data_IF_997718494798
#
_entry.id   IF_997718494798
#
_cell.length_a   1.000
_cell.length_b   1.000
_cell.length_c   1.000
_cell.angle_alpha   90.00
_cell.angle_beta   90.00
_cell.angle_gamma   90.00
#
_symmetry.space_group_name_H-M   'P 1'
#
loop_
_entity.id
_entity.type
_entity.pdbx_description
1 polymer ?
#
# COMPACT_ATOMS: atom_id res chain seq x y z
N UNK A 1 -7.37 -14.77 -70.89
CA UNK A 1 -6.34 -14.75 -71.63
C UNK A 1 -5.25 -15.05 -70.87
N UNK A 2 -5.30 -15.99 -70.48
CA UNK A 2 -3.54 -16.81 -71.12
C UNK A 2 -2.70 -16.70 -70.14
N UNK A 3 -1.97 -17.35 -69.45
CA UNK A 3 -1.84 -18.90 -69.40
C UNK A 3 -1.14 -19.54 -68.10
N UNK A 4 -1.07 -20.92 -68.01
CA UNK A 4 -0.32 -21.58 -67.19
C UNK A 4 1.16 -21.96 -67.24
N UNK A 5 1.45 -22.74 -66.73
CA UNK A 5 2.48 -23.89 -66.84
C UNK A 5 3.61 -23.01 -65.75
N UNK A 6 4.61 -24.18 -65.24
CA UNK A 6 4.65 -25.73 -64.60
C UNK A 6 6.08 -25.97 -63.71
N UNK A 7 5.94 -26.92 -63.01
CA UNK A 7 7.16 -27.67 -62.64
C UNK A 7 8.17 -26.79 -61.46
N UNK A 8 8.51 -27.58 -59.95
CA UNK A 8 8.75 -29.05 -59.90
C UNK A 8 9.57 -29.33 -60.05
N UNK A 9 10.33 -29.68 -58.83
CA UNK A 9 11.23 -30.81 -58.96
C UNK A 9 11.60 -31.24 -57.01
N UNK A 10 11.96 -32.17 -56.59
CA UNK A 10 12.24 -32.86 -55.54
C UNK A 10 13.22 -33.60 -55.30
N UNK A 11 13.77 -33.60 -54.33
CA UNK A 11 14.95 -34.56 -54.11
C UNK A 11 15.11 -34.38 -52.45
N UNK A 12 14.71 -35.16 -51.74
CA UNK A 12 14.83 -36.76 -51.09
C UNK A 12 16.58 -36.71 -50.84
N UNK A 13 16.47 -36.52 -49.44
CA UNK A 13 17.10 -37.28 -48.47
C UNK A 13 18.72 -37.98 -48.23
N UNK A 14 19.35 -37.84 -46.84
CA UNK A 14 19.74 -38.57 -46.23
C UNK A 14 20.08 -38.72 -44.94
N UNK A 15 19.13 -39.42 -43.87
CA UNK A 15 19.37 -40.66 -43.38
C UNK A 15 20.76 -40.75 -42.60
N UNK A 16 20.18 -40.62 -41.35
CA UNK A 16 20.58 -40.90 -40.17
C UNK A 16 20.55 -41.71 -38.87
N UNK A 17 19.73 -42.01 -38.87
CA UNK A 17 19.53 -43.09 -37.52
C UNK A 17 20.38 -43.89 -37.24
N UNK A 18 21.26 -43.55 -35.63
CA UNK A 18 22.06 -44.31 -35.06
C UNK A 18 20.86 -44.63 -33.80
N UNK A 19 20.12 -45.24 -33.73
CA UNK A 19 19.82 -46.13 -32.49
C UNK A 19 20.61 -46.78 -31.76
N UNK A 20 21.02 -46.57 -30.74
CA UNK A 20 22.16 -47.36 -29.76
C UNK A 20 21.04 -47.55 -28.38
N UNK A 21 19.96 -48.80 -28.11
CA UNK A 21 19.64 -48.78 -27.35
C UNK A 21 20.12 -49.90 -26.57
N UNK A 22 20.61 -49.23 -25.11
CA UNK A 22 21.64 -50.19 -24.47
C UNK A 22 20.40 -50.03 -23.22
N UNK A 23 19.87 -51.11 -22.63
CA UNK A 23 19.11 -51.14 -21.54
C UNK A 23 20.57 -51.80 -20.58
N UNK A 24 20.27 -51.00 -19.37
CA UNK A 24 21.24 -51.77 -18.35
C UNK A 24 20.99 -50.68 -17.29
N UNK A 25 19.79 -50.90 -16.34
CA UNK A 25 19.36 -50.82 -15.14
C UNK A 25 20.50 -50.43 -13.74
N UNK A 26 20.51 -49.38 -12.87
CA UNK A 26 21.34 -49.76 -11.85
C UNK A 26 20.97 -48.48 -10.62
N UNK A 27 20.09 -48.96 -10.32
CA UNK A 27 19.66 -47.91 -8.99
C UNK A 27 20.69 -46.87 -8.29
N UNK A 28 20.65 -45.88 -7.93
CA UNK A 28 20.91 -45.26 -6.50
C UNK A 28 19.67 -43.91 -6.32
N UNK A 29 19.67 -44.32 -5.37
CA UNK A 29 18.56 -43.46 -4.12
C UNK A 29 19.37 -42.33 -4.25
N UNK A 30 18.71 -41.07 -4.92
CA UNK A 30 19.27 -39.73 -5.09
C UNK A 30 18.03 -39.00 -4.29
N UNK A 31 18.02 -38.63 -2.91
CA UNK A 31 17.24 -37.86 -2.43
C UNK A 31 16.96 -36.67 -3.37
N UNK A 32 15.62 -36.77 -4.09
CA UNK A 32 14.91 -35.17 -4.33
C UNK A 32 14.16 -34.73 -2.83
N UNK A 33 14.91 -34.02 -2.57
CA UNK A 33 14.53 -32.88 -1.60
C UNK A 33 14.13 -32.11 -2.59
N UNK A 34 12.65 -32.30 -2.68
CA UNK A 34 11.43 -31.50 -2.77
C UNK A 34 11.57 -29.99 -2.30
N UNK A 35 11.92 -29.15 -2.45
CA UNK A 35 11.55 -27.67 -1.85
C UNK A 35 10.56 -27.75 -1.88
N UNK A 36 9.83 -28.08 -0.33
CA UNK A 36 8.98 -27.34 -0.22
C UNK A 36 9.05 -26.12 0.07
N UNK A 37 8.07 -25.14 -0.99
CA UNK A 37 7.87 -23.73 -1.10
C UNK A 37 7.11 -23.75 0.41
N UNK A 38 8.17 -23.58 1.09
CA UNK A 38 7.48 -22.76 2.96
C UNK A 38 7.10 -21.51 1.49
N UNK A 39 5.58 -21.58 1.91
CA UNK A 39 4.92 -19.93 1.62
C UNK A 39 5.42 -19.38 3.09
N UNK A 40 6.46 -18.69 2.62
CA UNK A 40 6.63 -17.30 3.31
C UNK A 40 5.50 -16.34 2.94
N UNK A 41 4.11 -16.72 4.23
CA UNK A 41 3.17 -15.45 3.73
C UNK A 41 4.16 -14.35 3.05
N UNK A 42 4.00 -13.55 2.20
CA UNK A 42 3.99 -12.53 1.91
C UNK A 42 2.91 -12.03 2.24
N UNK A 43 3.01 -10.84 3.81
CA UNK A 43 1.82 -10.11 3.94
C UNK A 43 1.58 -9.53 2.98
N UNK A 44 0.39 -9.51 2.78
CA UNK A 44 0.10 -8.03 1.49
C UNK A 44 0.17 -6.66 2.03
N UNK A 45 0.60 -6.13 1.03
CA UNK A 45 0.91 -4.41 1.13
C UNK A 45 -0.21 -4.33 2.32
N UNK A 46 -1.32 -4.51 1.94
CA UNK A 46 -2.21 -4.12 2.50
C UNK A 46 -2.43 -4.80 4.70
N UNK A 47 -1.82 -5.97 4.70
CA UNK A 47 -1.71 -6.30 6.22
C UNK A 47 -0.24 -5.53 6.85
N UNK A 48 0.90 -5.44 5.94
CA UNK A 48 1.55 -4.83 6.07
C UNK A 48 1.49 -2.93 6.63
N UNK A 49 0.39 -2.32 6.17
CA UNK A 49 0.15 -1.05 6.21
C UNK A 49 -0.57 -1.02 7.36
N UNK A 50 -1.43 -1.82 7.97
CA UNK A 50 -2.14 -2.17 9.02
C UNK A 50 -1.07 -2.66 10.14
N UNK A 51 -0.55 -3.32 10.12
CA UNK A 51 0.94 -3.70 10.82
C UNK A 51 1.71 -2.57 11.39
N UNK A 52 1.86 -1.59 10.53
CA UNK A 52 2.95 -0.70 10.28
C UNK A 52 2.25 0.34 11.33
N UNK A 53 1.46 0.72 10.83
CA UNK A 53 0.04 1.72 11.48
C UNK A 53 -0.47 0.90 12.87
N UNK A 54 -0.83 0.05 13.72
CA UNK A 54 -0.72 -0.25 14.53
C UNK A 54 0.08 -0.38 15.34
N UNK A 55 1.11 -0.87 15.39
CA UNK A 55 2.75 -1.04 15.85
C UNK A 55 3.05 0.93 16.80
N UNK A 56 2.66 1.58 15.82
CA UNK A 56 2.59 3.00 15.72
C UNK A 56 1.89 3.39 16.76
N UNK A 57 0.71 3.38 16.88
CA UNK A 57 -0.49 3.92 17.35
C UNK A 57 -1.10 3.27 18.89
N UNK A 58 -0.97 2.40 18.47
CA UNK A 58 -1.34 0.61 19.28
C UNK A 58 -2.74 1.08 18.95
N UNK A 59 -2.96 -0.60 18.54
CA UNK A 59 -4.23 -0.77 18.14
C UNK A 59 -4.77 -2.14 19.28
N UNK A 60 -5.76 -2.52 19.41
CA UNK A 60 -6.33 -3.93 19.89
C UNK A 60 -6.32 -4.92 18.34
N UNK A 61 -6.44 -6.54 19.13
CA UNK A 61 -6.42 -7.21 17.48
C UNK A 61 -7.84 -7.09 16.85
N UNK A 62 -8.70 -6.51 17.70
CA UNK A 62 -9.86 -6.10 16.64
C UNK A 62 -9.56 -5.17 15.65
N UNK A 63 -8.84 -3.91 16.43
CA UNK A 63 -8.66 -2.90 15.38
C UNK A 63 -7.64 -3.08 14.23
N UNK A 64 -6.77 -3.79 14.37
CA UNK A 64 -5.97 -4.27 13.52
C UNK A 64 -7.08 -5.39 12.55
N UNK A 65 -7.52 -6.23 12.83
CA UNK A 65 -8.75 -6.66 11.64
C UNK A 65 -9.27 -6.04 10.97
N UNK A 66 -10.18 -4.72 11.85
CA UNK A 66 -10.70 -3.87 11.13
C UNK A 66 -10.09 -2.96 10.17
N UNK A 67 -8.66 -2.49 10.36
CA UNK A 67 -7.89 -2.11 9.65
C UNK A 67 -7.68 -2.59 7.79
N UNK A 68 -7.40 -4.28 8.46
CA UNK A 68 -6.99 -5.30 7.01
C UNK A 68 -8.46 -5.14 6.16
N UNK A 69 -9.57 -5.28 7.06
CA UNK A 69 -11.08 -5.53 6.09
C UNK A 69 -11.20 -3.97 5.34
N UNK A 70 -11.13 -2.90 5.93
CA UNK A 70 -10.89 -1.97 5.19
C UNK A 70 -10.11 -1.10 4.37
N UNK A 71 -8.76 -1.74 4.03
CA UNK A 71 -8.02 -1.58 3.44
C UNK A 71 -7.64 -2.84 1.86
N UNK A 72 -8.27 -3.76 2.56
CA UNK A 72 -8.84 -4.75 1.36
C UNK A 72 -10.22 -4.63 0.83
N UNK A 73 -10.96 -4.07 1.04
CA UNK A 73 -12.55 -3.33 1.14
C UNK A 73 -11.60 -2.35 -0.39
N UNK A 74 -11.50 -1.42 0.15
CA UNK A 74 -10.59 -0.43 -0.73
C UNK A 74 -9.89 -1.05 -1.62
N UNK A 75 -9.22 -1.86 -1.53
CA UNK A 75 -8.66 -2.34 -2.97
C UNK A 75 -9.31 -2.59 -3.77
N UNK A 76 -10.37 -4.21 -3.44
CA UNK A 76 -11.12 -4.36 -4.34
C UNK A 76 -12.46 -2.95 -4.77
N UNK A 77 -12.24 -2.10 -4.24
CA UNK A 77 -13.30 -0.50 -4.89
C UNK A 77 -12.24 -0.24 -6.08
N UNK A 78 -10.78 -0.03 -5.43
CA UNK A 78 -10.07 0.32 -6.38
C UNK A 78 -10.08 -0.53 -8.10
N UNK A 79 -9.66 -1.60 -7.46
CA UNK A 79 -10.10 -2.98 -8.85
C UNK A 79 -11.11 -2.66 -9.79
N UNK A 80 -12.63 -2.54 -9.04
CA UNK A 80 -13.49 -2.42 -9.88
C UNK A 80 -14.06 -1.48 -10.35
N UNK A 81 -13.19 -0.19 -9.84
CA UNK A 81 -13.22 1.21 -11.01
C UNK A 81 -11.90 1.47 -11.40
N UNK A 82 -11.25 0.66 -12.13
CA UNK A 82 -10.09 0.87 -12.61
C UNK A 82 -9.07 1.45 -11.99
N UNK A 83 -9.34 1.62 -10.67
CA UNK A 83 -7.93 2.37 -9.76
C UNK A 83 -6.68 1.60 -9.60
N UNK A 84 -7.14 0.37 -9.45
CA UNK A 84 -5.91 -0.47 -8.52
C UNK A 84 -4.23 0.18 -8.37
N UNK A 85 -3.33 0.60 -9.63
CA UNK A 85 -2.56 1.20 -9.53
C UNK A 85 -2.20 2.45 -8.52
N UNK A 86 -3.39 3.45 -8.77
CA UNK A 86 -3.16 3.98 -7.77
C UNK A 86 -3.89 3.89 -6.58
N UNK A 87 -4.29 2.69 -5.95
CA UNK A 87 -4.39 2.09 -4.60
C UNK A 87 -3.07 1.52 -4.01
N UNK A 88 -2.48 0.63 -4.72
CA UNK A 88 -1.26 0.18 -4.67
C UNK A 88 -0.03 1.08 -4.38
N UNK A 89 -0.29 2.18 -5.32
CA UNK A 89 0.86 3.13 -5.13
C UNK A 89 1.18 3.87 -4.09
N UNK A 90 -0.78 3.85 -3.67
CA UNK A 90 -0.53 5.27 -2.01
C UNK A 90 -0.58 4.07 -0.89
N UNK A 91 -0.74 3.28 -1.13
CA UNK A 91 -0.19 1.85 0.32
C UNK A 91 1.13 1.63 0.36
N UNK A 92 1.59 1.66 -0.90
CA UNK A 92 3.28 1.34 -0.92
C UNK A 92 4.05 2.30 -0.27
N UNK A 93 3.61 3.75 -1.14
CA UNK A 93 4.22 4.69 -0.34
C UNK A 93 4.32 4.66 1.24
N UNK A 94 2.49 4.64 2.29
CA UNK A 94 2.76 4.54 3.04
C UNK A 94 3.61 3.65 3.93
N UNK A 95 3.57 2.26 3.45
CA UNK A 95 4.57 1.13 4.29
C UNK A 95 5.73 1.53 4.07
N UNK A 96 6.38 2.10 2.81
CA UNK A 96 7.59 2.41 2.77
C UNK A 96 8.26 3.55 3.61
N UNK A 97 7.55 4.69 3.55
CA UNK A 97 8.09 5.89 4.01
C UNK A 97 7.01 6.68 5.53
N UNK A 98 6.13 5.90 5.89
CA UNK A 98 5.54 6.08 7.33
C UNK A 98 6.51 5.96 7.70
N UNK A 99 5.85 6.82 8.98
CA UNK A 99 6.65 7.36 10.01
C UNK A 99 5.74 7.22 11.60
N UNK A 100 6.66 6.80 12.36
CA UNK A 100 6.03 6.91 13.94
C UNK A 100 6.06 8.45 14.26
N UNK A 101 5.26 9.48 14.76
CA UNK A 101 5.12 10.62 15.10
C UNK A 101 3.97 11.03 16.30
N UNK A 102 4.54 10.78 17.50
CA UNK A 102 3.92 11.00 18.67
C UNK A 102 2.60 9.81 18.59
N UNK A 103 2.91 8.48 18.10
CA UNK A 103 1.54 7.43 18.45
C UNK A 103 1.17 7.75 17.78
N UNK A 104 1.11 8.67 16.18
CA UNK A 104 0.45 8.66 15.01
C UNK A 104 1.12 8.17 13.96
N UNK A 105 0.70 7.39 13.15
CA UNK A 105 1.72 6.22 12.02
C UNK A 105 1.08 7.79 10.65
N UNK A 106 1.96 8.36 10.01
CA UNK A 106 1.92 9.29 9.10
C UNK A 106 3.19 9.75 7.68
N UNK A 107 2.81 9.93 7.09
CA UNK A 107 3.67 10.00 5.88
C UNK A 107 3.27 11.59 5.24
N UNK A 108 4.28 12.54 4.67
CA UNK A 108 3.61 13.60 4.00
C UNK A 108 4.40 13.44 3.08
N UNK A 109 5.04 12.61 2.59
CA UNK A 109 5.74 12.26 1.14
C UNK A 109 5.07 11.54 0.14
N UNK A 110 3.58 10.97 0.88
CA UNK A 110 2.56 10.06 0.24
C UNK A 110 1.70 10.83 -0.11
N UNK A 111 1.83 12.18 -0.24
CA UNK A 111 0.83 13.60 -0.47
C UNK A 111 -0.12 13.43 -2.20
N UNK A 112 0.80 13.16 -2.72
CA UNK A 112 0.63 12.98 -4.25
C UNK A 112 0.22 11.62 -4.55
N UNK A 113 0.10 10.41 -4.16
CA UNK A 113 -0.10 9.07 -4.16
C UNK A 113 -1.66 9.23 -3.62
N UNK A 114 -1.79 9.96 -2.69
CA UNK A 114 -3.38 9.85 -1.57
C UNK A 114 -4.00 10.66 -2.62
N UNK A 115 -3.48 11.60 -3.17
CA UNK A 115 -4.24 12.64 -4.53
C UNK A 115 -4.43 11.98 -5.26
N UNK A 116 -3.79 11.21 -6.46
CA UNK A 116 -3.92 10.21 -7.67
C UNK A 116 -5.05 9.21 -6.65
N UNK A 117 -4.97 8.64 -5.76
CA UNK A 117 -5.90 7.71 -5.39
C UNK A 117 -7.25 8.29 -5.31
N UNK A 118 -7.24 9.61 -4.72
CA UNK A 118 -8.71 9.87 -4.42
C UNK A 118 -9.39 10.83 -5.88
N UNK A 119 -7.97 11.25 -6.96
CA UNK A 119 -8.36 11.53 -8.17
C UNK A 119 -8.98 10.24 -9.29
N UNK A 120 -8.23 9.11 -8.47
CA UNK A 120 -8.97 8.25 -9.40
C UNK A 120 -10.51 7.69 -9.03
N UNK A 121 -10.38 7.39 -7.74
CA UNK A 121 -11.61 6.38 -6.95
C UNK A 121 -11.58 7.03 -5.46
N UNK A 122 -12.56 8.11 -5.00
CA UNK A 122 -13.12 8.70 -4.11
C UNK A 122 -13.87 7.75 -3.10
N UNK A 123 -14.38 6.53 -3.58
CA UNK A 123 -15.00 5.22 -2.63
C UNK A 123 -13.83 4.62 -2.45
N UNK A 124 -12.85 4.42 -3.00
CA UNK A 124 -11.69 3.46 -2.34
C UNK A 124 -11.01 4.14 -1.01
N UNK A 125 -10.64 5.63 -1.82
CA UNK A 125 -10.11 6.83 -0.91
C UNK A 125 -10.67 6.84 0.26
N UNK A 126 -12.13 6.22 0.79
CA UNK A 126 -13.08 6.45 1.91
C UNK A 126 -12.61 5.65 2.60
N UNK A 127 -12.38 4.47 3.06
CA UNK A 127 -11.92 3.68 4.02
C UNK A 127 -10.08 4.08 4.51
N UNK A 128 -9.80 4.94 3.76
CA UNK A 128 -8.35 5.41 3.89
C UNK A 128 -8.52 7.15 4.41
N UNK A 129 -8.71 6.89 6.13
CA UNK A 129 -8.58 8.09 6.63
C UNK A 129 -7.51 9.03 6.29
N UNK A 130 -8.16 10.29 5.96
CA UNK A 130 -7.22 11.60 5.91
C UNK A 130 -6.72 11.91 7.31
N UNK A 131 -5.62 12.95 6.94
CA UNK A 131 -4.98 13.39 8.08
C UNK A 131 -6.48 13.73 9.31
N UNK A 132 -7.14 14.98 8.34
CA UNK A 132 -7.90 15.69 9.06
C UNK A 132 -9.43 14.65 9.83
N UNK A 133 -9.39 13.33 9.12
CA UNK A 133 -10.38 12.38 9.78
C UNK A 133 -9.63 11.57 10.93
N UNK A 134 -8.16 11.96 10.87
CA UNK A 134 -7.48 10.59 11.74
C UNK A 134 -7.11 12.11 13.03
N UNK A 135 -7.17 13.87 12.58
CA UNK A 135 -6.76 14.43 13.86
C UNK A 135 -8.08 14.54 14.19
N UNK A 136 -9.26 14.45 13.93
CA UNK A 136 -10.96 14.20 14.65
C UNK A 136 -10.84 13.07 15.30
N UNK A 137 -10.46 12.09 14.91
CA UNK A 137 -10.64 10.51 15.83
C UNK A 137 -9.45 11.01 16.78
N UNK A 138 -8.01 11.33 16.53
CA UNK A 138 -7.14 11.94 17.77
C UNK A 138 -7.88 12.54 18.96
N UNK A 139 -8.69 13.89 18.25
CA UNK A 139 -9.02 14.68 19.32
C UNK A 139 -10.44 14.49 20.41
N UNK A 140 -11.51 13.19 19.69
CA UNK A 140 -12.70 12.51 20.10
C UNK A 140 -11.59 11.96 21.41
N UNK A 141 -10.24 11.51 20.92
CA UNK A 141 -10.43 10.42 21.80
C UNK A 141 -9.56 10.76 23.18
N UNK A 142 -8.92 12.34 22.93
CA UNK A 142 -8.65 12.94 23.72
C UNK A 142 -9.98 13.60 24.77
N UNK A 143 -11.00 13.51 24.50
CA UNK A 143 -12.22 13.78 24.99
C UNK A 143 -12.02 15.47 24.45
N UNK A 144 -11.78 15.92 23.20
CA UNK A 144 -11.77 17.18 22.67
C UNK A 144 -12.93 17.00 21.41
N UNK A 145 -13.39 18.32 21.19
CA UNK A 145 -13.89 18.15 19.61
C UNK A 145 -13.20 19.34 19.01
N UNK A 146 -13.97 19.09 17.55
CA UNK A 146 -13.52 19.59 16.21
C UNK A 146 -12.21 18.30 15.51
N UNK A 147 -11.58 19.25 14.31
CA UNK A 147 -10.98 18.43 13.81
C UNK A 147 -12.03 18.34 12.34
N UNK A 148 -12.06 17.84 11.30
CA UNK A 148 -12.38 17.50 9.69
C UNK A 148 -12.86 16.31 10.16
N UNK A 149 -14.22 16.40 9.30
CA UNK A 149 -15.13 15.57 8.71
C UNK A 149 -14.33 14.87 7.06
N UNK A 150 -13.93 15.74 6.49
CA UNK A 150 -13.56 16.04 4.83
C UNK A 150 -12.03 16.05 4.70
N UNK A 151 -11.59 15.94 3.28
CA UNK A 151 -10.25 15.98 3.07
C UNK A 151 -10.07 17.64 3.16
N UNK A 152 -8.93 17.63 4.14
CA UNK A 152 -8.33 18.82 4.12
C UNK A 152 -7.39 18.84 3.46
N UNK A 153 -6.80 20.19 2.98
CA UNK A 153 -5.46 20.36 2.28
C UNK A 153 -4.46 21.60 2.75
N UNK A 154 -3.50 21.68 2.28
CA UNK A 154 -2.50 22.77 2.31
C UNK A 154 -1.51 23.08 3.59
N UNK A 155 -1.93 24.56 4.39
CA UNK A 155 -2.24 24.44 5.98
C UNK A 155 -2.63 23.70 6.93
N UNK A 156 -4.22 23.31 6.71
CA UNK A 156 -5.29 22.41 7.36
C UNK A 156 -4.36 21.15 7.53
N UNK A 157 -4.03 20.72 6.52
CA UNK A 157 -3.63 18.88 6.26
C UNK A 157 -2.19 19.16 7.06
N UNK A 158 -1.75 19.76 6.97
CA UNK A 158 0.08 20.00 7.95
C UNK A 158 -0.68 20.18 9.27
N UNK A 159 -1.26 21.59 9.83
CA UNK A 159 -2.43 21.48 11.17
C UNK A 159 -2.21 20.14 11.56
N UNK A 160 -3.58 19.21 10.88
CA UNK A 160 -3.66 17.86 11.05
C UNK A 160 -2.88 17.24 11.35
N UNK A 161 -1.64 17.18 10.41
CA UNK A 161 -0.35 15.85 11.20
C UNK A 161 0.00 16.84 12.77
N UNK A 162 0.16 17.91 12.47
CA UNK A 162 0.82 18.63 13.98
C UNK A 162 -0.56 17.75 15.08
N UNK A 163 -1.92 18.26 14.99
CA UNK A 163 -2.42 17.45 16.16
C UNK A 163 -2.41 16.21 16.26
N UNK A 164 -1.95 15.19 15.22
CA UNK A 164 -2.24 14.09 15.43
C UNK A 164 -0.91 13.39 16.32
N UNK A 165 0.35 14.11 15.74
CA UNK A 165 1.67 14.04 16.58
C UNK A 165 1.93 15.19 17.94
N UNK A 166 0.75 15.07 18.63
CA UNK A 166 0.42 16.18 19.82
C UNK A 166 -0.05 15.03 20.92
N UNK A 167 0.56 15.18 22.03
CA UNK A 167 0.06 14.57 23.14
C UNK A 167 -1.72 15.09 24.05
N UNK A 168 -2.20 13.77 24.29
CA UNK A 168 -3.72 14.92 24.30
C UNK A 168 -3.76 15.99 25.73
N UNK A 169 -3.06 16.14 25.71
CA UNK A 169 -2.56 17.30 27.03
C UNK A 169 -2.18 18.64 26.34
N UNK A 170 -1.26 18.30 25.43
CA UNK A 170 -1.06 19.39 24.31
C UNK A 170 -1.75 19.95 23.58
N UNK A 171 -2.68 18.88 22.64
CA UNK A 171 -3.98 19.46 22.24
C UNK A 171 -5.14 20.24 23.37
N UNK A 172 -5.40 19.54 24.80
CA UNK A 172 -6.20 20.43 25.57
C UNK A 172 -5.78 21.94 25.92
N UNK A 173 -4.23 21.77 26.31
CA UNK A 173 -3.98 23.46 26.84
C UNK A 173 -2.31 23.82 25.80
N UNK A 174 -2.82 24.02 25.09
CA UNK A 174 -1.51 24.04 23.92
C UNK A 174 -0.49 25.39 24.39
N UNK A 175 0.55 25.35 25.10
CA UNK A 175 1.88 25.89 25.75
C UNK A 175 2.30 26.88 24.50
N UNK A 176 2.70 28.27 24.68
CA UNK A 176 3.38 29.18 23.51
C UNK A 176 4.15 28.38 22.58
N UNK A 177 4.67 27.23 23.22
CA UNK A 177 6.22 27.03 22.27
C UNK A 177 6.14 25.58 22.35
N UNK A 178 4.63 24.72 22.71
CA UNK A 178 5.00 23.68 22.35
C UNK A 178 5.26 22.44 21.25
N UNK A 179 5.74 21.12 21.20
CA UNK A 179 5.34 20.28 19.85
C UNK A 179 4.13 20.98 19.03
N UNK A 180 3.48 21.00 19.57
CA UNK A 180 1.99 21.20 18.57
C UNK A 180 2.42 22.59 17.96
N UNK A 181 2.23 23.39 18.71
CA UNK A 181 2.33 25.11 18.56
C UNK A 181 3.06 25.39 17.67
N UNK A 182 4.27 25.34 17.97
CA UNK A 182 5.37 25.23 16.81
C UNK A 182 5.12 24.54 15.58
N UNK A 183 4.82 23.16 15.39
CA UNK A 183 4.84 22.95 14.38
C UNK A 183 3.01 23.32 12.95
N UNK A 184 2.46 24.08 13.78
CA UNK A 184 1.19 24.67 13.38
C UNK A 184 1.86 25.96 13.06
N UNK A 185 2.50 26.54 13.67
CA UNK A 185 3.35 27.99 13.30
C UNK A 185 3.98 27.71 12.04
N UNK A 186 4.90 26.64 12.03
CA UNK A 186 5.45 26.25 10.72
C UNK A 186 4.30 25.66 9.70
N UNK A 187 3.24 25.53 10.36
CA UNK A 187 2.13 24.87 8.51
C UNK A 187 1.82 26.46 7.80
N UNK A 188 2.10 27.46 8.50
CA UNK A 188 1.62 28.93 7.83
C UNK A 188 2.75 29.41 7.15
N UNK A 189 3.66 29.23 7.35
CA UNK A 189 5.18 29.34 6.78
C UNK A 189 5.68 28.22 5.62
N UNK A 190 4.96 27.19 5.30
CA UNK A 190 5.35 26.06 4.25
C UNK A 190 4.68 26.22 2.87
N UNK A 191 3.33 26.91 2.95
CA UNK A 191 2.45 27.49 1.92
C UNK A 191 2.11 28.73 1.73
N UNK A 192 2.58 29.56 0.75
CA UNK A 192 2.53 30.88 0.51
C UNK A 192 1.23 30.89 -0.56
#
# INVERSE_FOLDING_TARGET
MNGESDGGDIVRGSRGRWVHRWWVASAMAGLALSWVSLGTGCASDTTSYCEARCDCQGCSQREREDCTDDVEDAERLAEHEGCAAAYSSYVTCYVDEGVCGNGAFISSSCADEADALRACSLKSATFIKTPCQEERAKRQSCGLSGGGDTQCQGGDACAAYCALAASCEDLTDPQPNSTYVNCVIGCSSANP
#
